data_IF_648731398035
#
_entry.id   IF_648731398035
#
_cell.length_a   1.000
_cell.length_b   1.000
_cell.length_c   1.000
_cell.angle_alpha   90.00
_cell.angle_beta   90.00
_cell.angle_gamma   90.00
#
_symmetry.space_group_name_H-M   'P 1'
#
loop_
_entity.id
_entity.type
_entity.pdbx_description
1 polymer ?
#
# COMPACT_ATOMS: atom_id res chain seq x y z
N UNK A 1 17.69 7.33 -8.85
CA UNK A 1 16.61 8.00 -9.57
C UNK A 1 15.58 7.27 -9.87
N UNK A 2 14.36 7.46 -10.00
CA UNK A 2 13.62 6.67 -10.85
C UNK A 2 13.73 7.09 -12.35
N UNK A 3 13.64 6.42 -13.43
CA UNK A 3 14.07 6.35 -14.88
C UNK A 3 12.65 6.29 -15.40
N UNK A 4 12.18 7.30 -15.79
CA UNK A 4 11.03 7.11 -16.95
C UNK A 4 11.41 5.77 -18.20
N UNK A 5 10.70 4.91 -18.47
CA UNK A 5 11.06 4.00 -19.60
C UNK A 5 9.83 4.40 -20.81
N UNK A 6 8.64 4.42 -20.61
CA UNK A 6 7.66 4.35 -21.42
C UNK A 6 6.17 5.30 -20.75
N UNK A 7 5.72 5.96 -21.62
CA UNK A 7 4.56 6.70 -21.22
C UNK A 7 3.32 6.19 -22.24
N UNK A 8 2.62 5.54 -22.23
CA UNK A 8 1.77 5.53 -23.94
C UNK A 8 0.63 5.26 -23.14
N UNK A 9 -0.52 5.22 -24.34
CA UNK A 9 -1.77 4.99 -24.25
C UNK A 9 -2.27 3.59 -24.68
N UNK A 10 -3.09 2.92 -24.18
CA UNK A 10 -4.10 1.71 -25.00
C UNK A 10 -4.85 2.09 -25.74
N UNK A 11 -5.37 0.90 -26.52
CA UNK A 11 -6.05 1.47 -27.32
C UNK A 11 -7.93 1.37 -26.33
N UNK A 12 -8.45 1.28 -25.49
CA UNK A 12 -8.88 1.88 -24.50
C UNK A 12 -8.92 3.13 -23.91
N UNK A 13 -7.84 3.90 -24.24
CA UNK A 13 -7.63 4.97 -23.93
C UNK A 13 -6.91 5.08 -22.53
N UNK A 14 -6.64 4.44 -21.71
CA UNK A 14 -5.85 4.26 -20.45
C UNK A 14 -4.56 4.91 -20.56
N UNK A 15 -4.20 5.61 -20.05
CA UNK A 15 -2.53 5.95 -19.52
C UNK A 15 -1.76 4.96 -18.99
N UNK A 16 -0.62 4.29 -19.57
CA UNK A 16 0.23 3.52 -19.10
C UNK A 16 1.57 3.96 -18.89
N UNK A 17 2.29 3.80 -17.87
CA UNK A 17 3.59 4.63 -17.69
C UNK A 17 4.11 3.56 -16.84
N UNK A 18 5.70 3.38 -17.04
CA UNK A 18 6.45 2.81 -16.64
C UNK A 18 7.78 3.19 -16.29
N UNK A 19 8.57 3.05 -14.90
CA UNK A 19 9.37 3.39 -14.37
C UNK A 19 10.11 2.92 -13.95
N UNK A 20 11.63 2.79 -13.97
CA UNK A 20 12.64 1.86 -13.26
C UNK A 20 13.56 2.28 -12.47
N UNK A 21 14.10 1.61 -11.63
CA UNK A 21 15.35 1.95 -10.93
C UNK A 21 16.42 0.84 -10.75
N UNK A 22 17.27 1.40 -11.34
CA UNK A 22 18.55 0.27 -11.74
C UNK A 22 19.20 0.02 -10.49
N UNK A 23 20.46 -0.76 -10.67
CA UNK A 23 21.06 -0.99 -9.90
C UNK A 23 22.35 -0.25 -9.61
N UNK A 24 22.52 0.67 -10.18
CA UNK A 24 22.99 2.44 -10.31
C UNK A 24 22.56 3.26 -9.03
N UNK A 25 21.02 3.05 -8.69
CA UNK A 25 20.53 3.81 -7.31
C UNK A 25 21.31 3.39 -6.10
N UNK A 26 21.64 4.70 -5.78
CA UNK A 26 21.98 4.73 -4.34
C UNK A 26 21.50 3.69 -3.07
N UNK A 27 22.22 2.64 -3.23
CA UNK A 27 22.04 1.77 -1.87
C UNK A 27 22.83 2.27 -0.06
N UNK A 28 22.28 2.30 0.69
CA UNK A 28 23.08 2.35 2.02
C UNK A 28 24.05 1.35 1.66
N UNK A 29 25.33 2.24 1.29
CA UNK A 29 26.24 0.94 1.20
C UNK A 29 26.47 0.23 2.79
N UNK A 30 26.85 -1.00 2.95
CA UNK A 30 26.91 -1.76 3.90
C UNK A 30 26.18 -2.25 4.50
N UNK A 31 24.86 -1.69 3.84
CA UNK A 31 23.07 -2.19 4.46
C UNK A 31 22.81 -3.15 3.41
N UNK A 32 22.70 -2.68 1.94
CA UNK A 32 22.19 -3.44 1.32
C UNK A 32 23.10 -3.89 0.01
N UNK A 33 24.07 -5.10 0.19
CA UNK A 33 24.66 -5.53 -0.86
C UNK A 33 24.23 -6.81 -2.25
N UNK A 34 23.16 -6.19 -2.43
CA UNK A 34 22.17 -7.02 -3.32
C UNK A 34 22.19 -6.80 -4.59
N UNK A 35 22.50 -6.82 -5.75
CA UNK A 35 21.93 -6.77 -6.60
C UNK A 35 20.65 -6.27 -7.52
N UNK A 36 19.97 -5.67 -7.83
CA UNK A 36 18.73 -5.37 -8.09
C UNK A 36 18.53 -4.24 -8.84
N UNK A 37 17.27 -5.08 -9.71
CA UNK A 37 16.06 -3.41 -10.56
C UNK A 37 15.13 -3.68 -9.72
N UNK A 38 14.02 -2.17 -9.85
CA UNK A 38 13.08 -2.25 -9.72
C UNK A 38 12.26 -1.49 -10.83
N UNK A 39 11.39 -2.10 -11.56
CA UNK A 39 10.39 -1.68 -12.47
C UNK A 39 8.68 -1.85 -11.56
N UNK A 40 8.30 -0.21 -11.77
CA UNK A 40 6.71 0.09 -11.48
C UNK A 40 6.08 0.71 -12.48
N UNK A 41 4.76 -0.03 -12.65
CA UNK A 41 3.79 0.10 -14.07
C UNK A 41 2.57 0.35 -13.32
N UNK A 42 1.93 1.89 -14.16
CA UNK A 42 0.94 1.83 -13.87
C UNK A 42 -0.29 2.18 -15.15
N UNK A 43 -1.25 1.70 -14.56
CA UNK A 43 -2.33 2.03 -15.18
C UNK A 43 -3.80 2.60 -15.21
N UNK A 44 -3.67 4.34 -15.54
CA UNK A 44 -4.42 4.97 -15.07
C UNK A 44 -5.34 5.11 -16.15
N UNK A 45 -6.64 4.93 -15.61
CA UNK A 45 -8.10 5.04 -16.39
C UNK A 45 -9.19 5.29 -15.53
N UNK A 46 -10.41 4.17 -15.23
CA UNK A 46 -11.83 4.17 -14.63
C UNK A 46 -11.03 3.65 -13.18
N UNK A 47 -10.37 3.12 -13.19
CA UNK A 47 -9.60 2.01 -12.25
C UNK A 47 -7.91 2.66 -11.74
N UNK A 48 -7.24 2.50 -11.41
CA UNK A 48 -6.25 2.82 -10.99
C UNK A 48 -5.23 1.14 -10.50
N UNK A 49 -4.30 0.70 -11.65
CA UNK A 49 -3.78 -0.17 -11.00
C UNK A 49 -2.02 0.16 -11.37
N UNK A 50 -1.37 -0.52 -9.87
CA UNK A 50 0.01 -0.23 -9.75
C UNK A 50 0.63 -1.98 -9.42
N UNK A 51 1.82 -1.93 -10.49
CA UNK A 51 2.71 -3.51 -9.93
C UNK A 51 3.93 -2.72 -9.50
N UNK A 52 4.41 -3.26 -8.59
CA UNK A 52 5.79 -2.47 -8.42
C UNK A 52 6.47 -4.32 -8.68
N UNK A 53 7.74 -4.38 -8.73
CA UNK A 53 8.49 -5.62 -8.94
C UNK A 53 9.18 -5.37 -9.08
N UNK A 54 10.43 -6.38 -7.98
CA UNK A 54 11.43 -6.00 -7.87
C UNK A 54 12.53 -7.43 -8.38
N UNK A 55 13.29 -7.60 -9.35
CA UNK A 55 14.10 -8.35 -10.27
C UNK A 55 15.52 -8.87 -9.39
N UNK A 56 16.04 -9.61 -9.11
CA UNK A 56 17.30 -10.12 -8.73
C UNK A 56 17.89 -10.33 -9.63
N UNK A 57 19.24 -9.30 -9.59
CA UNK A 57 20.07 -9.14 -10.70
C UNK A 57 21.17 -9.73 -10.36
N UNK A 58 21.51 -10.36 -9.00
CA UNK A 58 23.11 -11.00 -8.32
C UNK A 58 22.63 -12.60 -8.60
N UNK A 59 23.54 -13.32 -7.94
CA UNK A 59 24.46 -15.11 -8.33
C UNK A 59 23.40 -15.30 -6.72
N UNK A 60 22.69 -14.85 -6.01
CA UNK A 60 22.44 -15.21 -4.40
C UNK A 60 21.13 -14.64 -3.63
N UNK A 61 20.07 -15.66 -3.59
CA UNK A 61 18.80 -15.09 -3.01
C UNK A 61 19.12 -14.26 -2.14
N UNK A 62 18.01 -13.39 -2.10
CA UNK A 62 17.90 -12.31 -0.77
C UNK A 62 16.42 -12.39 -0.23
N UNK A 63 16.08 -12.18 0.85
CA UNK A 63 14.67 -11.70 1.31
C UNK A 63 14.40 -10.03 1.45
N UNK A 64 13.00 -10.27 0.72
CA UNK A 64 12.99 -8.66 1.04
C UNK A 64 11.29 -8.63 1.40
N UNK A 65 10.55 -7.71 2.03
CA UNK A 65 9.51 -6.87 2.49
C UNK A 65 9.50 -5.84 1.36
N UNK A 66 7.63 -5.78 0.64
CA UNK A 66 7.68 -4.74 -0.40
C UNK A 66 6.38 -4.04 0.07
N UNK A 67 5.68 -2.98 -0.12
CA UNK A 67 4.61 -2.39 0.55
C UNK A 67 4.10 -1.36 -1.14
N UNK A 68 2.89 -0.98 -1.11
CA UNK A 68 2.15 0.01 -1.48
C UNK A 68 1.69 0.76 -0.85
N UNK A 69 2.32 2.02 0.13
CA UNK A 69 2.01 2.72 0.70
C UNK A 69 0.86 3.80 0.65
N UNK A 70 -0.08 3.53 -0.18
CA UNK A 70 -1.44 3.91 -0.52
C UNK A 70 -2.24 4.91 0.01
N UNK A 71 -2.24 6.70 0.37
CA UNK A 71 -3.25 7.71 0.96
C UNK A 71 -4.35 7.50 0.23
N UNK A 72 -5.35 7.29 0.50
CA UNK A 72 -7.02 7.51 0.44
C UNK A 72 -7.24 8.69 1.08
N UNK A 73 -7.70 9.26 0.15
CA UNK A 73 -8.22 11.01 0.62
C UNK A 73 -9.86 9.95 1.12
N UNK A 74 -10.12 10.86 2.18
CA UNK A 74 -11.61 11.19 3.09
C UNK A 74 -11.93 12.13 3.25
N UNK A 75 -13.09 12.42 3.33
CA UNK A 75 -13.52 13.63 3.43
C UNK A 75 -13.75 13.70 5.18
N UNK A 76 -14.32 12.90 5.89
CA UNK A 76 -14.46 12.86 7.01
C UNK A 76 -13.86 11.47 7.96
N UNK A 77 -12.92 10.84 8.44
CA UNK A 77 -12.38 10.09 8.81
C UNK A 77 -13.62 9.14 10.07
N UNK A 78 -14.18 10.15 10.57
CA UNK A 78 -15.30 9.49 11.72
C UNK A 78 -16.31 8.86 10.72
N UNK A 79 -16.69 8.92 9.18
CA UNK A 79 -17.52 8.56 8.87
C UNK A 79 -17.29 7.65 8.04
N UNK A 80 -16.18 7.13 8.14
CA UNK A 80 -15.49 6.29 7.20
C UNK A 80 -15.57 4.89 7.17
N UNK A 81 -15.80 4.09 6.36
CA UNK A 81 -16.20 2.64 6.75
C UNK A 81 -15.52 1.32 5.99
N UNK A 82 -14.99 0.55 6.52
CA UNK A 82 -13.82 -0.11 5.60
C UNK A 82 -13.95 -1.43 5.83
N UNK A 83 -14.73 -2.11 4.87
CA UNK A 83 -15.21 -3.25 4.91
C UNK A 83 -14.07 -4.55 4.36
N UNK A 84 -14.64 -5.96 4.14
CA UNK A 84 -13.49 -7.21 3.51
C UNK A 84 -12.59 -7.48 4.64
N UNK A 85 -12.82 -6.54 6.21
CA UNK A 85 -11.54 -7.36 7.25
C UNK A 85 -12.73 -7.95 8.11
N UNK A 86 -14.22 -7.91 8.21
CA UNK A 86 -14.54 -9.11 9.47
C UNK A 86 -13.74 -10.35 9.44
N UNK A 87 -14.07 -10.39 10.98
CA UNK A 87 -13.59 -12.21 11.17
C UNK A 87 -12.26 -12.27 11.58
N UNK A 88 -11.05 -11.19 10.56
CA UNK A 88 -9.70 -10.86 10.33
C UNK A 88 -9.15 -10.91 11.65
N UNK A 89 -8.16 -11.65 12.04
CA UNK A 89 -7.08 -11.46 12.55
C UNK A 89 -6.46 -10.08 12.28
N UNK A 90 -5.29 -9.41 13.04
CA UNK A 90 -4.84 -8.07 12.50
C UNK A 90 -3.93 -7.84 14.33
N UNK A 91 -2.15 -7.49 14.20
CA UNK A 91 -1.22 -7.56 14.42
C UNK A 91 -1.48 -5.63 15.17
N UNK A 92 -2.11 -4.87 15.87
CA UNK A 92 -2.11 -3.91 16.39
C UNK A 92 -0.72 -3.44 17.13
N UNK A 93 -0.05 -2.61 16.01
CA UNK A 93 0.99 -2.03 16.51
C UNK A 93 1.29 -0.88 17.98
N UNK A 94 -0.39 0.04 17.98
CA UNK A 94 -0.58 0.76 18.75
C UNK A 94 -0.31 -0.34 19.92
N UNK A 95 -1.24 -1.08 20.35
CA UNK A 95 -1.04 -1.82 21.13
C UNK A 95 -0.19 -2.67 21.40
N UNK A 96 1.03 -2.45 21.27
CA UNK A 96 2.38 -3.34 21.30
C UNK A 96 2.23 -4.51 20.66
N UNK A 97 1.91 -4.87 19.47
CA UNK A 97 1.52 -6.01 18.42
C UNK A 97 1.22 -7.27 18.89
N UNK A 98 -0.22 -6.22 20.24
CA UNK A 98 -1.30 -7.62 20.33
C UNK A 98 -1.61 -7.76 18.91
N UNK A 99 -1.85 -9.35 19.15
CA UNK A 99 -3.07 -9.93 18.17
C UNK A 99 -4.58 -9.78 18.55
N UNK A 100 -5.40 -9.20 17.41
CA UNK A 100 -6.77 -8.65 17.71
C UNK A 100 -7.08 -9.27 16.47
N UNK A 101 -8.83 -9.42 16.53
CA UNK A 101 -9.55 -9.58 15.54
C UNK A 101 -10.61 -8.43 15.14
N UNK A 102 -10.94 -8.30 14.17
CA UNK A 102 -11.95 -7.70 13.54
C UNK A 102 -13.44 -8.02 13.87
N UNK A 103 -14.18 -7.31 14.14
CA UNK A 103 -15.82 -7.42 14.37
C UNK A 103 -16.60 -5.95 13.49
N UNK A 104 -17.13 -6.87 12.05
CA UNK A 104 -17.89 -5.34 11.60
C UNK A 104 -16.99 -5.29 10.94
N UNK A 105 -17.53 -3.93 10.25
CA UNK A 105 -16.57 -2.73 9.11
C UNK A 105 -15.84 -1.89 10.38
N UNK A 106 -14.59 -1.85 10.25
CA UNK A 106 -13.98 -0.74 10.51
C UNK A 106 -14.28 0.70 10.45
N UNK A 107 -14.39 0.74 11.24
CA UNK A 107 -14.44 2.62 11.71
C UNK A 107 -12.77 3.58 12.65
N UNK A 108 -12.55 4.72 12.45
CA UNK A 108 -11.64 5.24 12.81
C UNK A 108 -11.75 6.46 13.77
N UNK A 109 -11.57 6.27 15.18
CA UNK A 109 -12.11 7.57 15.90
C UNK A 109 -10.58 7.73 15.99
N UNK A 110 -9.52 7.45 16.53
CA UNK A 110 -8.36 7.11 17.30
C UNK A 110 -6.64 6.76 16.54
N UNK A 111 -5.70 6.92 16.53
CA UNK A 111 -4.59 6.06 16.07
C UNK A 111 -4.83 4.89 16.15
N UNK A 112 -4.93 4.16 14.45
CA UNK A 112 -4.85 2.73 15.04
C UNK A 112 -3.19 2.90 12.92
N UNK A 113 -2.58 1.55 13.80
CA UNK A 113 -1.55 1.04 13.00
C UNK A 113 -1.64 -0.27 12.97
N UNK A 114 -2.26 -1.24 12.05
CA UNK A 114 -3.14 -2.82 12.20
C UNK A 114 -2.42 -3.15 11.08
N UNK A 115 -1.99 -4.51 10.84
CA UNK A 115 -1.59 -5.06 9.95
C UNK A 115 -2.56 -6.47 10.01
N UNK A 116 -3.36 -6.40 8.93
CA UNK A 116 -3.86 -8.16 8.46
C UNK A 116 -3.39 -8.78 7.60
N UNK A 117 -3.15 -9.92 7.71
CA UNK A 117 -2.26 -11.12 7.41
C UNK A 117 -3.12 -12.03 6.67
N UNK A 118 -3.01 -12.63 5.73
CA UNK A 118 -3.73 -14.25 4.90
C UNK A 118 -5.18 -13.10 4.71
N UNK A 119 -5.25 -11.71 3.79
CA UNK A 119 -6.18 -11.52 2.99
C UNK A 119 -6.18 -11.43 1.88
N UNK A 120 -7.29 -12.42 0.96
CA UNK A 120 -6.93 -12.65 -0.03
C UNK A 120 -8.30 -11.97 -1.08
N UNK A 121 -9.11 -11.01 -0.62
CA UNK A 121 -10.50 -10.40 -0.91
C UNK A 121 -10.27 -8.60 -0.99
N UNK A 122 -11.02 -8.18 -1.63
CA UNK A 122 -11.18 -6.66 -1.75
C UNK A 122 -11.27 -6.37 -0.60
N UNK A 123 -11.15 -4.96 0.09
CA UNK A 123 -11.14 -4.05 0.87
C UNK A 123 -11.51 -3.04 0.29
N UNK A 124 -13.23 -2.55 0.82
CA UNK A 124 -13.79 -1.75 0.46
C UNK A 124 -13.69 -0.51 1.64
N UNK A 125 -13.46 0.87 1.11
CA UNK A 125 -13.48 2.54 2.02
C UNK A 125 -14.47 2.77 1.68
N UNK A 126 -15.35 3.03 2.09
CA UNK A 126 -16.39 3.77 1.93
C UNK A 126 -16.92 5.07 2.89
N UNK A 127 -16.38 6.55 1.67
CA UNK A 127 -16.66 7.51 2.02
C UNK A 127 -18.19 8.10 2.07
N UNK A 128 -18.75 7.96 3.27
CA UNK A 128 -20.58 8.43 3.57
C UNK A 128 -20.29 9.42 3.05
N UNK A 129 -20.35 10.77 3.39
CA UNK A 129 -20.17 12.17 3.34
C UNK A 129 -20.26 12.23 1.85
N UNK A 130 -19.73 11.80 1.13
CA UNK A 130 -19.02 11.75 -0.25
C UNK A 130 -20.18 10.79 -1.05
N UNK A 131 -20.51 10.03 -0.56
CA UNK A 131 -21.35 9.25 -1.26
C UNK A 131 -20.55 7.79 -2.22
N UNK A 132 -18.83 7.58 -1.57
CA UNK A 132 -18.03 7.26 -2.99
C UNK A 132 -17.35 6.04 -2.19
N UNK A 133 -16.82 4.89 -3.03
CA UNK A 133 -16.36 4.17 -2.51
C UNK A 133 -15.28 3.97 -3.30
N UNK A 134 -14.14 3.21 -2.88
CA UNK A 134 -12.62 2.49 -3.00
C UNK A 134 -12.58 1.61 -3.26
N UNK A 135 -12.09 0.60 -3.83
CA UNK A 135 -12.20 -0.99 -3.78
C UNK A 135 -10.97 -0.93 -3.94
N UNK A 136 -9.78 -1.79 -2.94
CA UNK A 136 -8.88 -1.91 -3.15
C UNK A 136 -8.16 -3.85 -3.37
N UNK A 137 -7.82 -3.70 -4.42
CA UNK A 137 -7.75 -5.39 -4.25
C UNK A 137 -5.70 -5.52 -4.03
N UNK A 138 -5.23 -7.03 -3.95
CA UNK A 138 -3.92 -6.84 -4.21
C UNK A 138 -3.93 -8.10 -5.20
N UNK A 139 -2.61 -8.17 -5.87
CA UNK A 139 -2.51 -10.06 -5.88
C UNK A 139 -0.69 -9.97 -5.71
N UNK A 140 -0.05 -10.62 -5.18
CA UNK A 140 1.22 -10.67 -4.96
C UNK A 140 1.59 -10.49 -3.63
N UNK A 141 0.88 -10.21 -2.60
CA UNK A 141 1.19 -9.37 -1.29
C UNK A 141 -0.65 -9.74 -0.16
N UNK A 142 -0.48 -10.74 0.21
CA UNK A 142 -1.81 -11.13 1.03
C UNK A 142 -1.63 -10.60 2.74
N UNK A 143 -1.21 -9.13 2.62
CA UNK A 143 -0.92 -8.12 3.72
C UNK A 143 -1.77 -7.12 3.26
N UNK A 144 -2.66 -6.36 4.39
CA UNK A 144 -3.12 -5.29 4.41
C UNK A 144 -3.26 -4.56 5.67
N UNK A 145 -2.12 -3.39 5.47
CA UNK A 145 -2.56 -2.10 6.25
C UNK A 145 -2.90 -1.03 6.45
N UNK A 146 -3.77 -0.78 7.32
CA UNK A 146 -4.29 0.48 7.77
C UNK A 146 -4.05 1.24 8.99
N UNK A 147 -3.30 2.52 8.60
CA UNK A 147 -2.97 2.87 9.39
C UNK A 147 -3.42 4.34 9.24
N UNK A 148 -3.51 4.84 10.53
CA UNK A 148 -3.79 6.33 10.44
C UNK A 148 -3.16 6.98 11.67
N UNK A 149 -2.33 7.55 11.72
CA UNK A 149 -1.84 8.21 12.49
C UNK A 149 -2.56 9.25 13.77
N UNK A 150 -3.60 9.81 13.77
CA UNK A 150 -3.83 10.38 14.38
C UNK A 150 -3.53 12.01 14.68
N UNK A 151 -4.26 12.48 15.94
CA UNK A 151 -3.94 14.14 15.43
C UNK A 151 -2.46 14.54 16.72
N UNK A 152 -2.03 13.27 17.07
CA UNK A 152 -0.60 13.94 17.95
C UNK A 152 0.63 13.18 17.23
N UNK A 153 0.43 12.06 16.89
CA UNK A 153 2.13 11.79 16.00
C UNK A 153 1.67 12.69 14.51
N UNK A 154 0.79 13.12 13.86
CA UNK A 154 0.78 14.35 12.80
C UNK A 154 1.32 15.61 13.44
N UNK A 155 1.11 15.65 14.25
CA UNK A 155 1.71 17.23 15.10
C UNK A 155 3.28 16.78 15.29
N UNK A 156 3.64 15.83 15.56
CA UNK A 156 5.59 15.39 16.00
C UNK A 156 5.91 15.31 14.28
N UNK A 157 4.87 14.60 13.48
CA UNK A 157 5.94 14.36 12.57
C UNK A 157 6.24 15.76 11.72
N UNK A 158 7.57 15.85 11.41
CA UNK A 158 8.49 16.74 10.70
C UNK A 158 8.64 16.44 9.29
N UNK A 159 8.37 17.22 8.47
CA UNK A 159 8.32 16.58 7.02
C UNK A 159 9.68 16.85 6.41
#
# INVERSE_FOLDING_TARGET
MWTLVSCTQDAEGQTLVELTLGSDAPTVPDVWNHPYSLSIKFTVGTSLSIQLTTRNEGNSPFRLSQALHTYLHCEDIHALQIEGLDGKEFIDKVDEGQKRRQQGFLTIDREIDRVYENISGPVMVKDLPRAKSVVVESSGSQTVIIWNPWREKCVAAKD
#
